data_IF_661154964374
#
_entry.id   IF_661154964374
#
_cell.length_a   1.000
_cell.length_b   1.000
_cell.length_c   1.000
_cell.angle_alpha   90.00
_cell.angle_beta   90.00
_cell.angle_gamma   90.00
#
_symmetry.space_group_name_H-M   'P 1'
#
loop_
_entity.id
_entity.type
_entity.pdbx_description
1 polymer ?
#
# COMPACT_ATOMS: atom_id res chain seq x y z
N UNK A 1 32.80 7.71 2.80
CA UNK A 1 32.05 7.01 1.94
C UNK A 1 30.79 5.64 2.47
N UNK A 2 30.48 5.69 3.63
CA UNK A 2 30.10 4.61 4.17
C UNK A 2 28.21 4.78 4.54
N UNK A 3 28.00 6.51 4.31
CA UNK A 3 26.31 6.65 4.25
C UNK A 3 25.69 6.35 2.66
N UNK A 4 25.94 6.27 2.22
CA UNK A 4 25.71 5.88 0.80
C UNK A 4 25.17 4.56 0.40
N UNK A 5 25.41 3.11 1.19
CA UNK A 5 25.43 2.14 1.30
C UNK A 5 24.38 2.12 2.14
N UNK A 6 23.97 2.67 2.96
CA UNK A 6 22.25 2.90 3.56
C UNK A 6 21.05 3.59 3.20
N UNK A 7 21.49 3.98 2.11
CA UNK A 7 20.14 4.66 0.80
C UNK A 7 20.16 3.72 -0.13
N UNK A 8 18.87 3.21 0.03
CA UNK A 8 18.50 2.13 -1.41
C UNK A 8 18.67 3.36 -2.70
N UNK A 9 18.66 2.98 -3.94
CA UNK A 9 18.37 4.56 -4.95
C UNK A 9 16.79 4.22 -5.34
N UNK A 10 16.15 3.48 -4.23
CA UNK A 10 14.48 3.96 -4.50
C UNK A 10 14.17 4.67 -3.71
N UNK A 11 14.55 4.80 -2.41
CA UNK A 11 14.87 5.82 -1.36
C UNK A 11 15.14 7.07 -1.82
N UNK A 12 16.55 7.07 -2.32
CA UNK A 12 16.39 8.41 -2.72
C UNK A 12 15.32 8.91 -3.76
N UNK A 13 15.40 8.10 -4.67
CA UNK A 13 14.75 8.70 -5.93
C UNK A 13 13.16 9.45 -4.87
N UNK A 14 12.72 8.32 -4.02
CA UNK A 14 11.22 9.22 -3.23
C UNK A 14 11.55 10.00 -2.48
N UNK A 15 12.47 10.35 -1.67
CA UNK A 15 12.98 11.43 -0.93
C UNK A 15 13.32 12.94 -2.50
N UNK A 16 13.71 12.73 -3.68
CA UNK A 16 14.10 13.70 -4.48
C UNK A 16 12.59 13.91 -4.96
N UNK A 17 12.08 13.18 -4.99
CA UNK A 17 10.39 13.67 -5.70
C UNK A 17 9.74 14.14 -4.63
N UNK A 18 9.40 13.55 -3.08
CA UNK A 18 9.22 14.82 -2.37
C UNK A 18 9.46 15.83 -2.28
N UNK A 19 10.82 15.96 -2.13
CA UNK A 19 11.72 17.71 -2.69
C UNK A 19 11.18 18.62 -3.39
N UNK A 20 10.69 17.88 -5.15
CA UNK A 20 10.55 18.21 -6.29
C UNK A 20 9.04 18.60 -6.09
N UNK A 21 7.76 17.60 -5.28
CA UNK A 21 6.41 18.09 -4.96
C UNK A 21 6.54 19.70 -4.02
N UNK A 22 7.42 19.52 -3.27
CA UNK A 22 7.71 20.58 -1.84
C UNK A 22 7.85 22.08 -2.61
N UNK A 23 9.07 21.57 -3.46
CA UNK A 23 9.11 23.31 -4.19
C UNK A 23 9.18 23.68 -5.80
N UNK A 24 8.36 22.64 -6.30
CA UNK A 24 7.34 22.68 -7.55
C UNK A 24 6.19 21.55 -7.38
N UNK A 25 5.08 21.73 -6.90
CA UNK A 25 3.68 21.46 -6.68
C UNK A 25 3.52 21.41 -8.44
N UNK A 26 2.87 20.61 -8.17
CA UNK A 26 1.55 20.27 -9.41
C UNK A 26 0.66 21.79 -9.29
N UNK A 27 0.10 22.81 -10.29
CA UNK A 27 -0.48 23.93 -9.73
C UNK A 27 -1.59 24.31 -11.58
N UNK A 28 -2.66 24.80 -10.82
CA UNK A 28 -3.60 24.97 -11.78
C UNK A 28 -4.10 24.17 -12.98
N UNK A 29 -3.77 24.67 -14.24
CA UNK A 29 -4.54 23.35 -15.05
C UNK A 29 -3.52 21.90 -15.36
N UNK A 30 -2.83 22.19 -14.80
CA UNK A 30 -1.81 20.61 -14.65
C UNK A 30 -2.65 19.63 -13.46
N UNK A 31 -3.64 20.25 -12.36
CA UNK A 31 -4.21 19.09 -11.50
C UNK A 31 -4.81 18.08 -12.06
N UNK A 32 -5.88 18.78 -12.14
CA UNK A 32 -6.46 17.23 -13.11
C UNK A 32 -5.78 16.25 -14.14
N UNK A 33 -4.33 16.78 -15.24
CA UNK A 33 -4.01 15.91 -15.53
C UNK A 33 -3.10 15.37 -14.60
N UNK A 34 -2.91 15.36 -13.52
CA UNK A 34 -1.85 14.61 -12.29
C UNK A 34 -2.57 14.03 -11.58
N UNK A 35 -4.43 13.72 -11.70
CA UNK A 35 -5.03 13.26 -10.50
C UNK A 35 -5.54 12.23 -11.70
N UNK A 36 -5.78 12.41 -13.27
CA UNK A 36 -6.05 11.27 -14.53
C UNK A 36 -5.14 10.04 -14.04
N UNK A 37 -3.78 10.92 -14.62
CA UNK A 37 -2.47 10.24 -14.38
C UNK A 37 -2.26 9.32 -13.39
N UNK A 38 -2.89 9.90 -12.13
CA UNK A 38 -2.43 9.25 -10.81
C UNK A 38 -3.47 7.99 -10.62
N UNK A 39 -4.63 8.26 -10.84
CA UNK A 39 -5.64 7.22 -11.23
C UNK A 39 -6.05 6.06 -12.31
N UNK A 40 -5.33 6.25 -13.05
CA UNK A 40 -4.81 5.32 -14.26
C UNK A 40 -3.04 5.05 -13.72
N UNK A 41 -2.08 5.86 -13.08
CA UNK A 41 -1.50 4.58 -12.51
C UNK A 41 -1.38 3.73 -11.34
N UNK A 42 -2.79 3.91 -10.31
CA UNK A 42 -2.83 2.95 -9.30
C UNK A 42 -3.89 1.72 -10.00
N UNK A 43 -4.88 2.53 -10.93
CA UNK A 43 -5.49 1.30 -11.94
C UNK A 43 -4.61 0.37 -12.27
N UNK A 44 -3.47 0.87 -12.80
CA UNK A 44 -2.42 -0.20 -13.79
C UNK A 44 -1.44 -1.06 -13.00
N UNK A 45 -0.84 -0.32 -11.25
CA UNK A 45 -0.50 -0.76 -10.23
C UNK A 45 -1.09 -1.85 -9.89
N UNK A 46 -2.41 -1.26 -9.48
CA UNK A 46 -3.54 -3.45 -9.18
C UNK A 46 -3.73 -3.79 -10.04
N UNK A 47 -3.58 -3.66 -11.30
CA UNK A 47 -4.16 -4.69 -12.50
C UNK A 47 -2.82 -5.62 -12.61
N UNK A 48 -1.20 -4.93 -12.13
CA UNK A 48 -0.45 -5.62 -12.36
C UNK A 48 -0.20 -6.33 -11.41
N UNK A 49 -0.45 -6.18 -9.79
CA UNK A 49 -0.51 -7.02 -8.97
C UNK A 49 -1.50 -8.01 -9.26
N UNK A 50 -2.17 -7.75 -9.90
CA UNK A 50 -3.36 -8.88 -9.86
C UNK A 50 -2.60 -10.03 -10.87
N UNK A 51 -1.95 -9.35 -11.66
CA UNK A 51 -1.55 -10.15 -12.63
C UNK A 51 -0.50 -11.13 -12.21
N UNK A 52 0.77 -10.76 -11.50
CA UNK A 52 1.85 -11.40 -10.87
C UNK A 52 1.11 -12.56 -9.70
N UNK A 53 0.04 -12.21 -9.40
CA UNK A 53 -0.48 -13.26 -8.39
C UNK A 53 -0.54 -14.87 -8.86
N UNK A 54 0.04 -15.46 -8.26
CA UNK A 54 -0.61 -16.61 -9.20
C UNK A 54 -1.15 -17.28 -8.21
N UNK A 55 -2.12 -18.87 -8.81
CA UNK A 55 -2.47 -19.55 -8.01
C UNK A 55 -1.43 -20.57 -6.75
N UNK A 56 -0.44 -20.64 -7.58
CA UNK A 56 0.49 -21.68 -6.49
C UNK A 56 1.10 -20.62 -5.61
N UNK A 57 0.93 -19.12 -5.57
CA UNK A 57 1.37 -18.76 -4.11
C UNK A 57 0.06 -18.20 -3.55
N UNK A 58 -1.13 -18.41 -3.57
CA UNK A 58 -2.47 -18.37 -3.17
C UNK A 58 -2.33 -19.63 -2.24
N UNK A 59 -2.02 -21.03 -2.73
CA UNK A 59 -2.23 -22.38 -2.19
C UNK A 59 -0.97 -22.51 -0.92
N UNK A 60 0.20 -22.16 -1.53
CA UNK A 60 1.38 -22.30 -0.72
C UNK A 60 1.26 -21.22 0.51
N UNK A 61 0.14 -19.93 0.46
CA UNK A 61 0.27 -19.52 1.77
C UNK A 61 -0.87 -19.92 2.81
N UNK A 62 -1.18 -21.58 2.36
CA UNK A 62 -1.75 -22.14 3.10
C UNK A 62 -0.77 -23.08 4.53
N UNK A 63 -0.05 -23.36 4.49
CA UNK A 63 0.60 -24.29 4.60
C UNK A 63 0.95 -24.28 6.26
N UNK A 64 0.81 -22.58 6.74
CA UNK A 64 1.44 -22.37 8.48
C UNK A 64 0.62 -21.72 8.83
N UNK A 65 -1.13 -22.03 8.81
CA UNK A 65 -2.12 -21.18 9.05
C UNK A 65 -2.30 -20.36 10.22
N UNK A 66 -1.52 -21.10 11.59
CA UNK A 66 -1.67 -20.89 13.17
C UNK A 66 -0.89 -19.51 12.75
N UNK A 67 0.34 -19.42 12.27
CA UNK A 67 1.44 -18.41 12.05
C UNK A 67 0.61 -17.14 11.19
N UNK A 68 -0.31 -17.65 9.63
CA UNK A 68 -0.60 -16.55 9.29
C UNK A 68 -1.46 -15.72 10.19
N UNK A 69 -2.41 -16.71 11.03
CA UNK A 69 -3.80 -16.17 11.67
C UNK A 69 -3.15 -15.43 12.38
N UNK A 70 -1.70 -15.39 13.34
CA UNK A 70 -1.26 -14.35 14.14
C UNK A 70 -0.41 -13.37 13.62
N UNK A 71 -0.27 -13.28 12.35
CA UNK A 71 0.05 -11.45 11.75
C UNK A 71 -0.81 -11.29 10.99
N UNK A 72 -2.06 -11.94 10.51
CA UNK A 72 -3.25 -11.41 10.02
C UNK A 72 -3.83 -10.74 11.31
N UNK A 73 -4.08 -11.06 12.45
CA UNK A 73 -4.68 -10.53 13.53
C UNK A 73 -3.95 -9.32 14.29
N UNK A 74 -2.27 -9.53 13.98
CA UNK A 74 -1.77 -8.28 14.44
C UNK A 74 -1.80 -7.20 13.65
N UNK A 75 -1.40 -7.13 11.93
CA UNK A 75 -1.63 -6.23 11.54
C UNK A 75 -3.03 -5.43 11.12
N UNK A 76 -4.22 -6.44 11.22
CA UNK A 76 -5.38 -5.67 10.61
C UNK A 76 -6.35 -5.83 11.60
N UNK A 77 -6.11 -6.41 12.97
CA UNK A 77 -7.18 -6.33 14.17
C UNK A 77 -6.31 -5.14 15.73
N UNK A 78 -4.88 -5.72 15.77
CA UNK A 78 -4.22 -5.16 17.06
C UNK A 78 -3.62 -3.39 16.25
N UNK A 79 -3.50 -3.81 15.29
CA UNK A 79 -2.56 -2.25 15.09
C UNK A 79 -3.90 -1.27 14.55
N UNK A 80 -5.07 -1.58 14.00
CA UNK A 80 -5.77 -0.36 13.77
C UNK A 80 -6.45 -0.07 15.06
N UNK A 81 -6.88 -1.51 16.13
CA UNK A 81 -7.15 -1.08 17.24
C UNK A 81 -6.55 -0.37 17.91
N UNK A 82 -5.18 -0.51 18.36
CA UNK A 82 -4.29 0.53 18.75
C UNK A 82 -4.24 2.04 18.11
N UNK A 83 -4.40 1.67 16.92
CA UNK A 83 -4.61 3.30 15.90
C UNK A 83 -6.02 3.96 16.96
N UNK A 84 -7.14 3.38 16.47
CA UNK A 84 -8.14 3.70 17.04
C UNK A 84 -8.16 4.37 18.60
N UNK A 85 -7.83 3.50 19.90
CA UNK A 85 -7.48 4.05 20.72
C UNK A 85 -6.11 5.25 20.74
N UNK A 86 -5.06 5.36 20.11
CA UNK A 86 -4.76 6.82 20.20
C UNK A 86 -5.15 7.92 19.58
N UNK A 87 -6.03 8.07 18.03
CA UNK A 87 -7.11 8.89 17.79
C UNK A 87 -8.12 8.97 19.14
N UNK A 88 -8.45 8.30 20.12
CA UNK A 88 -9.55 8.81 20.79
C UNK A 88 -8.91 8.99 22.18
N UNK A 89 -7.31 9.20 22.47
CA UNK A 89 -6.80 9.66 24.09
C UNK A 89 -6.46 10.67 23.35
N UNK A 90 -6.05 11.18 21.94
CA UNK A 90 -5.21 12.37 21.87
C UNK A 90 -4.32 13.09 22.68
N UNK A 91 -3.02 12.18 22.43
CA UNK A 91 -2.09 12.43 23.54
C UNK A 91 -1.06 13.40 23.01
N UNK A 92 -1.18 14.20 21.94
CA UNK A 92 -0.88 15.48 20.48
C UNK A 92 -1.25 16.11 20.73
N UNK A 93 -1.50 17.37 20.78
CA UNK A 93 -2.27 18.27 20.14
C UNK A 93 -1.84 18.84 18.68
N UNK A 94 -2.49 17.71 17.42
CA UNK A 94 -1.78 17.79 16.38
C UNK A 94 -3.58 17.93 15.99
N UNK A 95 -3.52 18.21 14.16
CA UNK A 95 -4.71 18.32 13.36
C UNK A 95 -5.78 17.07 13.49
N UNK A 96 -6.52 17.06 13.92
CA UNK A 96 -7.78 16.29 13.85
C UNK A 96 -7.61 14.93 12.31
N UNK A 97 -7.45 15.58 11.01
CA UNK A 97 -6.97 15.24 9.68
C UNK A 97 -5.64 14.13 9.62
N UNK A 98 -4.39 14.65 10.70
CA UNK A 98 -3.30 14.10 10.90
C UNK A 98 -3.34 12.75 11.92
N UNK A 99 -4.79 12.59 12.55
CA UNK A 99 -5.11 11.11 13.51
C UNK A 99 -5.42 10.39 12.48
N UNK A 100 -6.47 10.71 11.67
CA UNK A 100 -6.75 10.20 10.42
C UNK A 100 -6.39 9.78 9.90
N UNK A 101 -4.70 10.39 9.16
CA UNK A 101 -3.81 9.74 8.66
C UNK A 101 -2.97 8.65 9.22
N UNK A 102 -2.53 8.73 10.29
CA UNK A 102 -2.42 8.01 11.16
C UNK A 102 -2.31 6.56 11.28
N UNK A 103 -4.25 6.49 11.80
CA UNK A 103 -5.29 5.47 11.49
C UNK A 103 -5.31 4.99 10.30
N UNK A 104 -4.96 5.65 9.31
CA UNK A 104 -4.97 5.19 7.87
C UNK A 104 -3.75 4.40 7.55
N UNK A 105 -2.84 4.79 8.18
CA UNK A 105 -1.00 4.00 8.25
C UNK A 105 -1.51 2.65 9.21
N UNK A 106 -1.61 2.84 10.26
CA UNK A 106 -2.08 1.86 10.89
C UNK A 106 -2.93 0.25 10.32
N UNK A 107 -3.94 0.45 9.67
CA UNK A 107 -4.73 -0.21 8.68
C UNK A 107 -4.08 -0.92 7.38
N UNK A 108 -3.34 -0.36 6.72
CA UNK A 108 -2.42 -0.82 5.79
C UNK A 108 -1.67 -2.51 6.18
N UNK A 109 -0.93 -3.11 5.28
CA UNK A 109 -0.66 -4.35 4.87
C UNK A 109 1.03 -4.11 5.36
N UNK A 110 2.00 -4.48 6.69
CA UNK A 110 3.11 -4.41 6.28
C UNK A 110 4.08 -5.04 5.32
N UNK A 111 5.34 -3.98 5.45
CA UNK A 111 6.19 -4.21 4.12
C UNK A 111 6.83 -5.55 4.48
N UNK A 112 6.96 -6.27 3.46
CA UNK A 112 7.52 -8.26 3.18
C UNK A 112 9.08 -8.11 3.37
N UNK A 113 9.90 -6.69 2.66
CA UNK A 113 11.20 -6.75 3.06
C UNK A 113 11.29 -6.75 4.43
N UNK A 114 10.82 -5.67 4.99
CA UNK A 114 11.40 -5.57 6.67
C UNK A 114 10.96 -6.77 7.65
N UNK A 115 9.83 -7.43 7.37
CA UNK A 115 9.58 -8.76 8.12
C UNK A 115 10.35 -9.76 7.77
N UNK A 116 10.98 -9.64 6.96
CA UNK A 116 12.19 -10.64 6.61
C UNK A 116 13.19 -10.42 7.01
N UNK A 117 13.72 -9.31 6.95
CA UNK A 117 14.77 -8.52 7.79
C UNK A 117 14.93 -8.70 9.05
N UNK A 118 13.80 -8.14 9.64
CA UNK A 118 13.91 -8.45 11.03
C UNK A 118 13.83 -9.86 11.69
N UNK A 119 12.86 -11.01 11.13
CA UNK A 119 12.92 -12.12 11.42
C UNK A 119 13.79 -12.90 11.04
N UNK A 120 14.74 -12.77 10.57
CA UNK A 120 16.31 -13.05 10.15
C UNK A 120 17.00 -12.33 11.38
N UNK A 121 17.20 -11.16 11.57
CA UNK A 121 17.72 -10.68 12.45
C UNK A 121 17.70 -10.97 13.86
N UNK A 122 16.16 -11.73 14.64
CA UNK A 122 15.76 -12.22 15.28
C UNK A 122 16.16 -13.65 15.87
N UNK A 123 16.63 -14.17 14.65
CA UNK A 123 16.88 -15.95 14.58
C UNK A 123 15.19 -16.68 14.57
N UNK A 124 14.15 -15.59 13.74
CA UNK A 124 13.08 -16.81 13.46
C UNK A 124 13.26 -17.27 12.47
N UNK A 125 11.64 -18.31 11.52
CA UNK A 125 11.80 -18.29 10.39
C UNK A 125 11.83 -17.87 9.25
N UNK A 126 12.61 -17.69 8.46
CA UNK A 126 12.37 -16.78 7.32
C UNK A 126 11.80 -16.93 6.28
N UNK A 127 11.44 -18.22 5.89
CA UNK A 127 10.83 -19.02 4.96
C UNK A 127 9.26 -18.73 5.34
N UNK A 128 8.82 -19.01 6.89
CA UNK A 128 7.57 -18.51 7.32
C UNK A 128 7.17 -17.11 7.34
N UNK A 129 8.69 -15.82 7.45
CA UNK A 129 8.09 -14.58 7.45
C UNK A 129 7.79 -14.11 5.77
N UNK A 130 8.59 -14.67 4.74
CA UNK A 130 8.25 -14.25 3.66
C UNK A 130 6.93 -14.83 3.16
N UNK A 131 6.35 -16.22 3.44
CA UNK A 131 4.78 -16.70 3.02
C UNK A 131 3.56 -15.81 4.00
N UNK A 132 4.30 -15.74 5.36
CA UNK A 132 3.40 -14.72 5.83
C UNK A 132 3.03 -13.10 5.38
N UNK A 133 4.34 -12.68 5.54
CA UNK A 133 4.69 -10.87 4.99
C UNK A 133 3.73 -11.30 3.68
N UNK A 134 3.99 -12.15 2.71
CA UNK A 134 3.67 -12.30 1.08
C UNK A 134 1.83 -12.15 1.61
N UNK A 135 1.27 -13.37 2.02
CA UNK A 135 -0.24 -13.48 2.53
C UNK A 135 -1.03 -12.26 2.91
N UNK A 136 0.04 -11.59 3.84
CA UNK A 136 -0.51 -10.17 4.47
C UNK A 136 -0.63 -9.27 3.31
N UNK A 137 0.01 -8.95 2.63
CA UNK A 137 0.67 -8.18 1.37
C UNK A 137 -0.66 -8.19 0.37
N UNK A 138 -0.98 -9.64 0.28
CA UNK A 138 -2.15 -9.54 -0.86
C UNK A 138 -3.37 -9.47 -0.04
N UNK A 139 -3.72 -9.92 1.11
CA UNK A 139 -5.28 -9.83 1.72
C UNK A 139 -5.19 -7.86 2.03
N UNK A 140 -4.34 -7.69 2.28
CA UNK A 140 -4.07 -6.40 2.63
C UNK A 140 -4.62 -6.11 1.52
N UNK A 141 -4.82 -5.93 0.13
CA UNK A 141 -5.24 -5.40 -1.11
C UNK A 141 -6.58 -4.97 -1.07
N UNK A 142 -6.97 -6.28 -0.25
CA UNK A 142 -8.34 -6.16 0.10
C UNK A 142 -9.05 -5.70 1.17
N UNK A 143 -8.52 -5.90 2.22
CA UNK A 143 -9.09 -6.11 3.66
C UNK A 143 -8.53 -4.34 4.00
N UNK A 144 -7.67 -3.94 3.17
CA UNK A 144 -6.91 -2.46 4.16
C UNK A 144 -8.59 -1.11 3.53
N UNK A 145 -9.11 -1.46 1.94
CA UNK A 145 -10.03 -0.40 2.00
C UNK A 145 -10.87 -0.42 2.52
N UNK A 146 -11.74 -2.33 2.87
CA UNK A 146 -12.62 -2.84 3.59
C UNK A 146 -12.86 -1.76 4.91
N UNK A 147 -11.22 -1.69 5.58
CA UNK A 147 -11.27 -1.47 7.15
C UNK A 147 -11.18 0.15 7.36
N UNK A 148 -10.01 0.30 6.28
CA UNK A 148 -10.69 1.99 6.22
C UNK A 148 -11.72 2.63 5.97
N UNK A 149 -12.55 1.73 5.24
CA UNK A 149 -14.08 2.23 5.29
C UNK A 149 -14.75 2.32 6.64
N UNK A 150 -14.99 1.00 6.91
CA UNK A 150 -15.65 0.66 8.19
C UNK A 150 -14.84 1.76 9.50
N UNK A 151 -13.65 1.87 9.67
CA UNK A 151 -13.33 2.57 10.92
C UNK A 151 -13.43 3.70 11.05
N UNK A 152 -12.95 4.42 9.78
CA UNK A 152 -12.71 6.02 9.49
C UNK A 152 -14.40 6.28 8.70
N UNK A 153 -15.09 5.33 8.74
CA UNK A 153 -16.81 6.58 8.84
C UNK A 153 -17.58 6.12 10.37
N UNK A 154 -16.99 5.36 11.11
CA UNK A 154 -17.75 5.12 12.37
C UNK A 154 -17.07 6.68 13.58
N UNK A 155 -15.57 6.97 12.90
CA UNK A 155 -15.26 8.74 13.47
C UNK A 155 -15.43 10.18 13.03
N UNK A 156 -16.94 9.78 12.46
CA UNK A 156 -17.86 11.14 11.37
C UNK A 156 -17.07 11.72 10.08
N UNK A 157 -16.28 11.07 9.69
CA UNK A 157 -15.37 11.58 8.10
C UNK A 157 -17.39 10.97 7.43
N UNK A 158 -17.93 11.48 6.96
CA UNK A 158 -19.27 10.88 6.04
C UNK A 158 -19.07 10.29 4.75
N UNK A 159 -18.54 8.90 4.86
CA UNK A 159 -17.88 7.90 4.20
C UNK A 159 -18.97 6.72 4.41
N UNK A 160 -20.39 7.17 4.01
CA UNK A 160 -21.14 6.07 3.56
C UNK A 160 -20.60 4.45 2.87
N UNK A 161 -21.43 3.88 3.76
CA UNK A 161 -21.02 2.10 2.74
C UNK A 161 -20.79 2.23 1.29
N UNK A 162 -20.96 2.75 0.49
CA UNK A 162 -21.21 3.16 -0.63
C UNK A 162 -19.85 3.76 -1.38
N UNK A 163 -19.74 4.67 -0.57
CA UNK A 163 -18.25 5.21 -1.11
C UNK A 163 -17.00 4.13 -0.90
N UNK A 164 -17.53 3.37 0.61
CA UNK A 164 -16.35 2.53 0.67
C UNK A 164 -16.41 1.64 -0.70
N UNK A 165 -17.69 1.20 -1.62
CA UNK A 165 -18.06 -0.02 -2.00
C UNK A 165 -17.05 0.80 -3.50
N UNK A 166 -17.41 2.24 -3.53
CA UNK A 166 -16.63 2.60 -4.80
C UNK A 166 -15.23 2.45 -4.82
N UNK A 167 -14.42 2.86 -3.94
CA UNK A 167 -13.49 2.56 -3.74
C UNK A 167 -12.62 1.30 -3.92
N UNK A 168 -13.45 0.28 -3.26
CA UNK A 168 -13.47 -0.97 -3.24
C UNK A 168 -13.42 -1.32 -4.84
N UNK A 169 -14.67 -1.17 -5.54
CA UNK A 169 -14.97 -1.46 -7.01
C UNK A 169 -13.75 -1.04 -8.04
N UNK A 170 -13.40 0.48 -7.18
CA UNK A 170 -12.29 1.09 -8.16
C UNK A 170 -10.53 0.31 -8.16
N UNK A 171 -10.57 -0.34 -7.18
CA UNK A 171 -8.77 -0.89 -6.87
C UNK A 171 -9.00 -2.34 -7.18
N UNK A 172 -10.38 -3.36 -6.83
CA UNK A 172 -10.51 -4.31 -7.23
C UNK A 172 -11.00 -4.68 -8.76
N UNK A 173 -11.67 -4.30 -9.04
CA UNK A 173 -11.66 -4.40 -10.73
C UNK A 173 -10.69 -4.25 -11.17
N UNK A 174 -9.50 -3.47 -11.26
CA UNK A 174 -8.08 -3.66 -12.09
C UNK A 174 -7.43 -5.11 -11.26
N UNK A 175 -7.41 -4.77 -10.27
CA UNK A 175 -6.56 -5.73 -9.66
C UNK A 175 -7.54 -7.27 -10.36
N UNK A 176 -8.66 -7.41 -9.62
CA UNK A 176 -9.54 -8.83 -11.00
C UNK A 176 -9.18 -9.23 -12.17
N UNK A 177 -9.58 -8.00 -13.07
CA UNK A 177 -8.94 -8.08 -14.49
C UNK A 177 -7.70 -8.47 -14.69
N UNK A 178 -6.70 -8.25 -14.00
CA UNK A 178 -5.08 -8.36 -13.79
C UNK A 178 -5.35 -9.77 -13.83
N UNK A 179 -6.08 -10.23 -12.38
CA UNK A 179 -5.67 -11.75 -12.33
C UNK A 179 -6.32 -12.88 -13.23
N UNK A 180 -7.62 -12.22 -13.95
CA UNK A 180 -8.43 -13.28 -15.31
C UNK A 180 -7.26 -12.84 -16.29
N UNK A 181 -6.94 -11.84 -16.58
CA UNK A 181 -5.64 -12.02 -17.98
C UNK A 181 -4.46 -12.60 -17.82
N UNK A 182 -4.33 -13.34 -16.44
CA UNK A 182 -2.76 -13.88 -16.25
C UNK A 182 -2.54 -15.15 -16.91
N UNK A 183 -3.97 -15.85 -17.44
CA UNK A 183 -3.44 -17.43 -18.20
C UNK A 183 -2.76 -16.73 -19.46
N UNK A 184 -3.32 -15.23 -19.58
CA UNK A 184 -2.43 -15.02 -20.83
C UNK A 184 -1.25 -14.04 -21.39
N UNK A 185 -0.87 -13.34 -19.79
CA UNK A 185 0.02 -12.60 -19.73
C UNK A 185 0.57 -12.95 -18.78
N UNK A 186 0.35 -13.69 -18.25
CA UNK A 186 1.60 -14.24 -17.04
C UNK A 186 2.83 -14.95 -17.54
N UNK A 187 3.12 -15.45 -18.47
CA UNK A 187 4.49 -15.57 -19.23
C UNK A 187 4.92 -14.50 -19.13
N UNK A 188 4.81 -13.77 -19.93
CA UNK A 188 5.10 -12.09 -20.57
C UNK A 188 5.46 -11.57 -19.07
N UNK A 189 4.64 -11.55 -18.32
CA UNK A 189 4.75 -11.09 -16.81
C UNK A 189 6.60 -11.43 -16.08
N UNK A 190 6.29 -12.82 -16.31
CA UNK A 190 7.40 -13.47 -15.59
C UNK A 190 8.50 -13.29 -16.38
N UNK A 191 8.89 -12.96 -17.60
CA UNK A 191 10.14 -12.94 -18.40
C UNK A 191 10.11 -11.55 -18.37
N UNK A 192 9.55 -10.33 -17.69
CA UNK A 192 9.74 -8.96 -18.19
C UNK A 192 9.61 -8.42 -16.75
N UNK A 193 9.66 -9.21 -15.39
CA UNK A 193 9.54 -8.53 -14.14
C UNK A 193 11.07 -7.43 -13.87
N UNK A 194 12.06 -6.93 -14.45
CA UNK A 194 12.40 -6.20 -14.29
C UNK A 194 11.73 -4.36 -15.09
N UNK A 195 11.13 -5.23 -15.48
CA UNK A 195 9.93 -3.58 -16.50
C UNK A 195 9.03 -3.01 -15.71
N UNK A 196 8.18 -4.59 -15.24
CA UNK A 196 7.43 -4.62 -14.53
C UNK A 196 7.36 -3.82 -13.23
N UNK A 197 8.82 -4.39 -12.34
CA UNK A 197 9.02 -3.59 -11.60
C UNK A 197 9.27 -1.88 -11.50
N UNK A 198 10.11 -1.47 -12.44
CA UNK A 198 10.36 -0.11 -13.17
C UNK A 198 8.34 0.28 -12.68
N UNK A 199 8.01 0.14 -13.61
CA UNK A 199 6.69 0.55 -13.85
C UNK A 199 6.06 0.44 -12.74
N UNK A 200 5.87 -0.33 -11.39
CA UNK A 200 5.40 -0.42 -10.26
C UNK A 200 6.13 0.82 -9.31
N UNK A 201 7.48 1.16 -9.59
CA UNK A 201 7.95 2.42 -9.16
C UNK A 201 7.74 3.19 -9.51
N UNK A 202 7.67 3.38 -10.78
CA UNK A 202 7.68 4.94 -11.14
C UNK A 202 6.08 5.44 -10.98
N UNK A 203 4.64 4.11 -10.82
CA UNK A 203 3.43 4.24 -10.45
C UNK A 203 3.72 4.69 -8.89
N UNK A 204 4.28 3.77 -8.18
CA UNK A 204 4.12 5.00 -6.67
C UNK A 204 5.07 6.55 -6.56
N UNK A 205 6.23 6.56 -7.29
CA UNK A 205 6.41 7.84 -7.22
C UNK A 205 5.54 9.17 -7.55
N UNK A 206 4.97 9.06 -9.17
CA UNK A 206 3.99 9.41 -9.52
C UNK A 206 2.78 9.89 -8.08
N UNK A 207 2.20 9.35 -7.78
CA UNK A 207 1.30 8.99 -6.32
C UNK A 207 1.71 9.87 -5.78
N UNK A 208 2.85 9.37 -4.75
CA UNK A 208 4.14 10.36 -3.53
C UNK A 208 3.79 11.86 -4.67
N UNK A 209 3.95 12.11 -5.53
CA UNK A 209 4.48 13.74 -5.82
C UNK A 209 3.57 14.43 -6.03
N UNK A 210 1.75 13.56 -7.08
CA UNK A 210 0.99 13.97 -6.61
C UNK A 210 0.22 14.63 -5.80
N UNK A 211 -0.11 13.17 -3.91
CA UNK A 211 -0.19 13.77 -3.16
C UNK A 211 0.48 14.59 -2.29
N UNK A 212 2.15 15.20 -2.59
CA UNK A 212 2.68 16.17 -1.88
C UNK A 212 2.34 17.42 -2.12
N UNK A 213 2.48 17.00 -3.52
CA UNK A 213 1.51 18.54 -4.26
C UNK A 213 0.88 18.89 -4.34
N UNK A 214 -0.57 18.26 -3.61
CA UNK A 214 -1.66 18.79 -3.52
C UNK A 214 -1.29 19.24 -1.80
N UNK A 215 -0.57 18.56 -1.14
CA UNK A 215 -0.63 19.25 0.35
C UNK A 215 -0.08 20.32 0.45
N UNK A 216 0.84 20.53 -0.19
CA UNK A 216 1.63 22.01 -0.39
C UNK A 216 0.74 23.27 -0.89
N UNK A 217 0.01 22.73 -1.83
CA UNK A 217 -0.61 23.63 -2.38
C UNK A 217 -1.95 24.17 -1.42
N UNK A 218 -2.59 23.09 -0.75
CA UNK A 218 -3.22 23.48 0.35
C UNK A 218 -3.21 23.36 1.69
N UNK A 219 -2.10 22.99 1.95
CA UNK A 219 -1.39 23.44 3.56
C UNK A 219 -0.81 25.37 3.61
#
# INVERSE_FOLDING_TARGET
>A
MKLFRILDPFTLTLITVVLLASFFPARGDFVPFFENLTTAAIALLFFMHGAKLSREAIIAGGGHWRLHLWVMCSTFVLFPILGVLFAWWKPVNVDPMLYSGFLYLCILPATVQSAIAFTSMAGGNVAAAVCSASASSLLGIFLSPLLVGLVMNVHGAGGSLEQVGKIMLQLLLPFVLGHLSRPWIGDWVSRNKKWIAKTDQTSILLVVYTAFSEAVVNG
#
